data_IF_061978674081
#
_entry.id   IF_061978674081
#
_cell.length_a   1.000
_cell.length_b   1.000
_cell.length_c   1.000
_cell.angle_alpha   90.00
_cell.angle_beta   90.00
_cell.angle_gamma   90.00
#
_symmetry.space_group_name_H-M   'P 1'
#
loop_
_entity.id
_entity.type
_entity.pdbx_description
1 polymer ?
#
# COMPACT_ATOMS: atom_id res chain seq x y z
N UNK A 1 -14.65 6.90 62.65
CA UNK A 1 -14.11 5.72 61.61
C UNK A 1 -15.19 6.01 60.32
N UNK A 2 -14.90 6.78 59.54
CA UNK A 2 -15.79 6.87 58.19
C UNK A 2 -14.58 5.69 57.23
N UNK A 3 -15.45 4.93 56.38
CA UNK A 3 -14.83 4.43 55.19
C UNK A 3 -14.07 5.19 54.14
N UNK A 4 -12.51 4.73 53.85
CA UNK A 4 -11.99 5.75 52.56
C UNK A 4 -13.01 5.31 51.40
N UNK A 5 -12.81 6.49 50.14
CA UNK A 5 -13.71 6.09 49.14
C UNK A 5 -13.23 5.04 47.95
N UNK A 6 -13.48 4.48 47.00
CA UNK A 6 -13.54 3.33 46.33
C UNK A 6 -12.72 4.19 45.11
N UNK A 7 -11.45 3.96 45.08
CA UNK A 7 -10.56 4.62 43.96
C UNK A 7 -11.16 3.44 42.91
N UNK A 8 -11.31 3.73 41.54
CA UNK A 8 -11.16 3.69 40.70
C UNK A 8 -10.95 2.15 39.70
N UNK A 9 -11.53 1.40 39.21
CA UNK A 9 -11.27 1.01 38.32
C UNK A 9 -11.99 1.17 36.61
N UNK A 10 -11.03 1.80 36.65
CA UNK A 10 -11.34 2.34 34.88
C UNK A 10 -11.21 0.69 34.08
N UNK A 11 -12.16 0.02 34.03
CA UNK A 11 -12.31 -1.00 33.63
C UNK A 11 -11.97 -0.61 31.77
N UNK A 12 -10.92 -0.76 31.22
CA UNK A 12 -10.72 -0.49 30.09
C UNK A 12 -11.38 -1.94 29.40
N UNK A 13 -12.40 -1.09 28.92
CA UNK A 13 -14.12 -1.48 28.12
C UNK A 13 -12.56 -2.17 26.49
N UNK A 14 -11.70 -2.79 26.10
CA UNK A 14 -11.53 -3.57 25.04
C UNK A 14 -13.10 -3.56 24.42
N UNK A 15 -13.48 -2.58 24.11
CA UNK A 15 -14.68 -2.62 23.27
C UNK A 15 -14.82 -4.02 22.62
N UNK A 16 -15.82 -4.85 22.47
CA UNK A 16 -15.85 -5.88 21.98
C UNK A 16 -16.10 -6.38 20.65
N UNK A 17 -16.29 -5.01 20.14
CA UNK A 17 -16.77 -4.46 18.29
C UNK A 17 -15.23 -4.11 17.95
N UNK A 18 -13.75 -3.51 18.67
CA UNK A 18 -12.60 -3.76 18.30
C UNK A 18 -11.97 -4.88 18.14
N UNK A 19 -12.06 -6.07 18.93
CA UNK A 19 -11.70 -7.55 18.91
C UNK A 19 -12.55 -8.26 17.81
N UNK A 20 -13.78 -8.14 17.78
CA UNK A 20 -14.20 -8.74 16.35
C UNK A 20 -13.05 -8.31 15.16
N UNK A 21 -13.52 -7.22 14.58
CA UNK A 21 -12.70 -6.57 14.12
C UNK A 21 -11.40 -6.84 13.54
N UNK A 22 -10.38 -6.95 14.60
CA UNK A 22 -9.28 -7.25 14.49
C UNK A 22 -9.03 -9.11 13.97
N UNK A 23 -9.92 -9.56 14.39
CA UNK A 23 -10.10 -11.14 14.32
C UNK A 23 -10.52 -11.40 12.91
N UNK A 24 -11.31 -10.68 12.69
CA UNK A 24 -11.95 -10.36 11.20
C UNK A 24 -10.61 -10.29 9.76
N UNK A 25 -9.89 -9.00 10.62
CA UNK A 25 -8.49 -8.82 9.49
C UNK A 25 -7.71 -9.73 9.93
N UNK A 26 -7.17 -10.31 10.78
CA UNK A 26 -6.27 -11.63 10.72
C UNK A 26 -7.13 -12.79 10.14
N UNK A 27 -8.09 -12.80 9.94
CA UNK A 27 -8.47 -14.32 9.25
C UNK A 27 -8.21 -13.77 7.82
N UNK A 28 -8.90 -12.51 7.52
CA UNK A 28 -9.00 -11.86 5.99
C UNK A 28 -6.94 -12.10 5.17
N UNK A 29 -5.79 -11.02 6.30
CA UNK A 29 -4.80 -11.83 5.94
C UNK A 29 -4.10 -13.44 5.68
N UNK A 30 -4.81 -14.08 6.64
CA UNK A 30 -4.33 -15.74 7.06
C UNK A 30 -4.86 -16.31 5.40
N UNK A 31 -6.22 -15.94 5.05
CA UNK A 31 -6.96 -16.37 3.80
C UNK A 31 -5.33 -15.56 2.52
N UNK A 32 -5.29 -14.33 2.67
CA UNK A 32 -4.81 -13.74 1.19
C UNK A 32 -3.19 -14.45 1.41
N UNK A 33 -2.54 -14.76 2.28
CA UNK A 33 -0.94 -14.81 2.27
C UNK A 33 -1.08 -16.63 1.58
N UNK A 34 -2.33 -17.55 1.99
CA UNK A 34 -2.44 -18.79 1.33
C UNK A 34 -3.20 -18.89 -0.16
N UNK A 35 -3.17 -17.61 -0.41
CA UNK A 35 -4.10 -17.56 -1.97
C UNK A 35 -3.51 -17.82 -2.82
N UNK A 36 -3.16 -18.97 -3.70
CA UNK A 36 -2.34 -18.84 -4.84
C UNK A 36 -2.63 -17.88 -6.10
N UNK A 37 -4.24 -17.40 -5.91
CA UNK A 37 -4.34 -16.42 -6.94
C UNK A 37 -3.74 -14.53 -6.45
N UNK A 38 -3.54 -14.82 -5.51
CA UNK A 38 -3.10 -13.74 -4.57
C UNK A 38 -1.34 -13.59 -5.24
N UNK A 39 -0.51 -14.83 -5.40
CA UNK A 39 0.51 -14.75 -5.80
C UNK A 39 0.65 -14.38 -7.30
N UNK A 40 -0.02 -14.96 -7.93
CA UNK A 40 0.10 -14.99 -9.03
C UNK A 40 -0.57 -13.44 -9.50
N UNK A 41 -1.02 -12.57 -8.85
CA UNK A 41 -1.59 -11.35 -9.27
C UNK A 41 -0.39 -10.45 -8.70
N UNK A 42 0.55 -10.86 -8.06
CA UNK A 42 1.47 -10.05 -7.66
C UNK A 42 2.48 -10.40 -8.87
N UNK A 43 2.70 -11.28 -9.23
CA UNK A 43 3.74 -11.70 -10.52
C UNK A 43 3.35 -10.83 -11.57
N UNK A 44 2.02 -11.14 -11.69
CA UNK A 44 1.40 -10.61 -13.09
C UNK A 44 1.42 -8.76 -12.92
N UNK A 45 0.96 -8.33 -11.48
CA UNK A 45 1.56 -6.85 -11.04
C UNK A 45 3.13 -5.82 -11.51
N UNK A 46 3.78 -7.28 -11.07
CA UNK A 46 5.60 -6.91 -11.72
C UNK A 46 5.47 -6.92 -12.33
N UNK A 47 5.11 -7.86 -13.51
CA UNK A 47 5.57 -8.11 -14.92
C UNK A 47 5.00 -6.58 -15.81
N UNK A 48 3.56 -6.32 -15.32
CA UNK A 48 3.08 -4.85 -16.00
C UNK A 48 4.24 -3.45 -15.17
N UNK A 49 4.31 -3.56 -14.37
CA UNK A 49 5.55 -2.56 -13.85
C UNK A 49 6.53 -2.47 -14.48
N UNK A 50 7.47 -3.49 -14.48
CA UNK A 50 8.34 -3.86 -15.52
C UNK A 50 8.05 -3.40 -17.07
N UNK A 51 6.99 -3.77 -17.70
CA UNK A 51 6.49 -3.22 -19.33
C UNK A 51 6.24 -2.03 -19.27
N UNK A 52 5.86 -1.20 -18.42
CA UNK A 52 5.32 0.34 -18.41
C UNK A 52 7.03 1.15 -17.60
N UNK A 53 7.49 0.16 -17.39
CA UNK A 53 9.36 1.28 -16.52
C UNK A 53 9.97 1.09 -18.50
N UNK A 54 9.84 -0.36 -19.35
CA UNK A 54 10.34 -0.45 -20.06
C UNK A 54 9.65 0.73 -21.39
N UNK A 55 8.48 1.27 -21.18
CA UNK A 55 7.94 1.74 -22.14
C UNK A 55 8.30 3.52 -22.02
N UNK A 56 8.59 3.64 -20.70
CA UNK A 56 8.87 4.81 -20.29
C UNK A 56 10.04 5.11 -20.78
N UNK A 57 10.64 4.61 -20.22
CA UNK A 57 12.24 4.51 -20.83
C UNK A 57 13.07 4.58 -22.81
N UNK A 58 11.76 3.98 -23.19
CA UNK A 58 11.63 4.19 -24.55
C UNK A 58 11.34 5.16 -25.20
N UNK A 59 10.26 5.78 -24.37
CA UNK A 59 9.94 6.98 -24.97
C UNK A 59 10.81 8.17 -24.18
N UNK A 60 11.57 7.98 -23.67
CA UNK A 60 12.14 9.28 -22.98
C UNK A 60 13.56 9.55 -23.99
N UNK A 61 13.44 8.25 -24.87
CA UNK A 61 14.77 8.12 -25.76
C UNK A 61 14.51 8.30 -27.10
N UNK A 62 13.06 8.79 -27.60
CA UNK A 62 12.42 9.22 -28.55
C UNK A 62 12.48 10.82 -28.50
N UNK A 63 11.90 11.28 -27.09
CA UNK A 63 12.18 12.71 -26.98
C UNK A 63 13.29 13.33 -27.28
N UNK A 64 13.74 13.86 -28.41
CA UNK A 64 15.19 14.46 -28.51
C UNK A 64 14.31 15.97 -28.67
N UNK A 65 14.50 16.49 -27.28
CA UNK A 65 14.20 18.05 -27.02
C UNK A 65 14.08 18.72 -25.92
N UNK A 66 14.40 17.98 -24.95
CA UNK A 66 14.35 18.28 -23.38
C UNK A 66 14.88 17.24 -22.72
N UNK A 67 15.47 17.74 -21.44
CA UNK A 67 15.69 16.45 -20.29
C UNK A 67 14.40 16.37 -19.65
N UNK A 68 13.53 16.17 -20.09
CA UNK A 68 12.26 15.84 -19.35
C UNK A 68 12.35 14.30 -18.54
N UNK A 69 12.25 14.78 -17.21
CA UNK A 69 12.71 13.64 -16.06
C UNK A 69 11.57 12.61 -16.43
N UNK A 70 11.98 11.27 -16.08
CA UNK A 70 10.98 10.40 -15.77
C UNK A 70 9.33 10.71 -15.15
N UNK A 71 9.39 11.29 -14.24
CA UNK A 71 8.35 12.40 -13.39
C UNK A 71 7.61 12.51 -13.99
N UNK A 72 8.14 13.84 -14.88
CA UNK A 72 7.42 14.65 -15.62
C UNK A 72 6.76 14.28 -16.59
N UNK A 73 6.81 13.63 -17.73
CA UNK A 73 6.42 12.24 -18.28
C UNK A 73 5.28 11.29 -17.72
N UNK A 74 5.56 10.77 -16.29
CA UNK A 74 4.20 10.52 -15.90
C UNK A 74 2.87 11.51 -15.34
N UNK A 75 3.73 12.56 -15.08
CA UNK A 75 2.59 13.55 -14.23
C UNK A 75 1.60 14.24 -15.59
N UNK A 76 2.34 14.30 -16.71
CA UNK A 76 1.71 14.34 -17.98
C UNK A 76 0.57 13.31 -18.62
N UNK A 77 0.94 12.12 -17.54
CA UNK A 77 -0.14 10.73 -18.64
C UNK A 77 -1.32 10.85 -17.17
N UNK A 78 -0.82 11.58 -16.26
CA UNK A 78 -1.74 11.19 -15.14
C UNK A 78 -1.53 10.06 -14.00
N UNK A 79 -0.04 9.47 -14.10
CA UNK A 79 -0.03 7.98 -13.85
C UNK A 79 0.70 8.40 -11.99
N UNK A 80 0.65 7.65 -11.42
CA UNK A 80 1.39 7.37 -10.03
C UNK A 80 2.25 6.78 -9.78
N UNK A 81 3.95 7.59 -10.04
CA UNK A 81 5.62 6.83 -10.60
C UNK A 81 5.03 6.09 -9.35
N UNK A 82 4.40 5.53 -8.24
CA UNK A 82 4.49 4.65 -7.32
C UNK A 82 4.05 3.06 -7.77
N UNK A 83 2.67 3.47 -8.82
CA UNK A 83 2.11 2.42 -9.49
C UNK A 83 2.74 1.38 -10.33
N UNK A 84 4.05 2.42 -10.67
CA UNK A 84 4.88 1.76 -11.45
C UNK A 84 6.20 1.68 -10.89
N UNK A 85 6.43 1.54 -9.73
CA UNK A 85 7.39 1.36 -9.00
C UNK A 85 8.25 2.28 -8.91
N UNK A 86 8.51 3.13 -9.19
CA UNK A 86 9.09 4.67 -9.19
C UNK A 86 8.86 5.36 -7.92
N UNK A 87 10.00 5.10 -6.96
CA UNK A 87 9.75 5.87 -5.83
C UNK A 87 10.27 7.78 -5.94
N UNK A 88 9.78 8.44 -5.38
CA UNK A 88 9.76 9.75 -5.83
C UNK A 88 11.15 9.93 -4.22
N UNK A 89 12.34 10.10 -4.76
CA UNK A 89 13.48 9.58 -3.46
C UNK A 89 13.27 11.42 -3.61
N UNK A 90 12.92 11.73 -2.34
CA UNK A 90 13.64 13.11 -1.71
C UNK A 90 14.60 13.87 -1.21
#
# INVERSE_FOLDING_TARGET
MEPASPSQRREISFDDSSKEDLLRQLRLLSRYENDPEMKKMELSTEKWKRAAQGALDELLKYHEGGSQGKMEVLDLFGIDANAIGLSRTT
#
